data_IF_384105370614
#
_entry.id   IF_384105370614
#
_cell.length_a   1.000
_cell.length_b   1.000
_cell.length_c   1.000
_cell.angle_alpha   90.00
_cell.angle_beta   90.00
_cell.angle_gamma   90.00
#
_symmetry.space_group_name_H-M   'P 1'
#
loop_
_entity.id
_entity.type
_entity.pdbx_description
1 polymer ?
#
# COMPACT_ATOMS: atom_id res chain seq x y z
N UNK A 1 -19.26 -21.65 10.05
CA UNK A 1 -18.41 -20.77 8.55
C UNK A 1 -19.19 -20.22 7.82
N UNK A 2 -20.36 -20.86 6.52
CA UNK A 2 -20.89 -19.78 5.81
C UNK A 2 -21.24 -18.71 6.51
N UNK A 3 -22.43 -19.09 7.77
CA UNK A 3 -22.85 -17.64 8.27
C UNK A 3 -22.29 -16.68 9.13
N UNK A 4 -20.93 -17.00 9.04
CA UNK A 4 -19.59 -16.10 9.55
C UNK A 4 -19.33 -15.49 8.41
N UNK A 5 -18.85 -15.86 7.51
CA UNK A 5 -18.22 -15.66 6.35
C UNK A 5 -19.19 -14.63 5.49
N UNK A 6 -20.64 -14.93 5.58
CA UNK A 6 -21.99 -14.12 5.22
C UNK A 6 -22.23 -12.70 6.07
N UNK A 7 -21.33 -13.05 7.14
CA UNK A 7 -21.64 -12.11 8.48
C UNK A 7 -20.48 -11.21 8.16
N UNK A 8 -19.06 -11.48 8.17
CA UNK A 8 -17.83 -11.08 7.57
C UNK A 8 -18.06 -10.01 6.64
N UNK A 9 -18.43 -10.68 5.64
CA UNK A 9 -18.71 -9.65 4.22
C UNK A 9 -20.02 -8.88 4.47
N UNK A 10 -20.81 -8.56 5.13
CA UNK A 10 -21.66 -8.04 5.00
C UNK A 10 -21.16 -6.40 6.39
N UNK A 11 -20.48 -7.12 7.01
CA UNK A 11 -19.54 -6.06 7.99
C UNK A 11 -18.40 -5.14 7.76
N UNK A 12 -17.83 -6.08 6.63
CA UNK A 12 -16.76 -5.47 5.80
C UNK A 12 -17.56 -4.23 4.76
N UNK A 13 -18.50 -4.52 4.09
CA UNK A 13 -18.95 -3.46 3.14
C UNK A 13 -19.89 -2.49 3.94
N UNK A 14 -20.24 -2.72 4.96
CA UNK A 14 -20.37 -1.25 5.78
C UNK A 14 -19.50 -0.33 6.18
N UNK A 15 -18.32 -1.47 6.36
CA UNK A 15 -17.13 -0.67 6.74
C UNK A 15 -16.70 0.36 5.83
N UNK A 16 -16.54 -0.24 4.90
CA UNK A 16 -16.14 -0.17 3.19
C UNK A 16 -16.89 1.35 2.69
N UNK A 17 -18.01 1.33 3.37
CA UNK A 17 -19.12 2.33 3.02
C UNK A 17 -19.05 3.81 4.38
N UNK A 18 -18.42 3.03 5.24
CA UNK A 18 -17.89 3.97 6.33
C UNK A 18 -17.20 4.50 6.28
N UNK A 19 -15.98 4.23 5.81
CA UNK A 19 -14.57 4.59 5.36
C UNK A 19 -14.69 5.91 4.37
N UNK A 20 -15.18 5.49 2.81
CA UNK A 20 -15.32 5.90 1.93
C UNK A 20 -16.00 7.10 2.47
N UNK A 21 -17.69 7.24 2.80
CA UNK A 21 -18.18 8.38 3.36
C UNK A 21 -17.19 9.60 4.22
N UNK A 22 -16.35 8.75 5.01
CA UNK A 22 -15.45 9.52 6.23
C UNK A 22 -14.43 10.41 5.17
N UNK A 23 -13.50 10.04 4.23
CA UNK A 23 -12.78 10.22 3.11
C UNK A 23 -13.93 11.41 2.02
N UNK A 24 -15.25 11.00 1.65
CA UNK A 24 -15.43 12.03 0.91
C UNK A 24 -16.24 12.99 1.53
N UNK A 25 -16.05 13.53 2.64
CA UNK A 25 -17.00 14.68 3.25
C UNK A 25 -16.16 15.01 3.93
N UNK A 26 -15.08 14.96 4.66
CA UNK A 26 -13.94 15.37 5.36
C UNK A 26 -12.65 15.83 4.93
N UNK A 27 -12.25 15.08 3.82
CA UNK A 27 -10.69 15.03 3.05
C UNK A 27 -10.81 16.04 1.87
N UNK A 28 -11.72 16.44 1.40
CA UNK A 28 -11.85 17.29 0.25
C UNK A 28 -11.37 18.96 0.45
N UNK A 29 -10.55 19.59 0.12
CA UNK A 29 -10.51 20.76 -0.08
C UNK A 29 -11.09 21.52 -0.97
N UNK A 30 -11.95 21.92 -1.04
CA UNK A 30 -13.23 22.94 -1.73
C UNK A 30 -12.36 24.09 -2.24
N UNK A 31 -11.27 24.18 -1.50
CA UNK A 31 -10.31 25.96 -1.42
C UNK A 31 -9.09 25.88 -3.05
N UNK A 32 -8.55 24.71 -2.17
CA UNK A 32 -7.42 24.54 -3.47
C UNK A 32 -7.55 23.51 -4.41
N UNK A 33 -8.94 22.66 -4.44
CA UNK A 33 -8.91 21.41 -4.78
C UNK A 33 -8.33 20.22 -4.61
N UNK A 34 -8.25 19.39 -5.65
CA UNK A 34 -7.64 17.74 -4.50
C UNK A 34 -8.61 17.52 -3.28
N UNK A 35 -7.06 17.39 -2.20
CA UNK A 35 -7.76 16.80 -1.36
C UNK A 35 -6.76 17.37 0.02
N UNK A 36 -7.34 17.67 1.60
CA UNK A 36 -6.50 18.43 2.10
C UNK A 36 -5.20 17.67 2.50
N UNK A 37 -4.28 17.88 3.11
CA UNK A 37 -2.76 17.19 3.23
C UNK A 37 -2.79 16.75 4.79
N UNK A 38 -3.65 16.99 5.71
CA UNK A 38 -3.91 16.52 6.77
C UNK A 38 -5.27 17.27 7.41
N UNK A 39 -5.20 15.57 8.46
CA UNK A 39 -6.62 15.62 9.33
C UNK A 39 -6.40 15.08 10.49
N UNK A 40 -6.11 16.10 11.74
CA UNK A 40 -5.49 15.66 13.37
C UNK A 40 -6.57 14.37 13.89
N UNK A 41 -5.81 14.35 14.39
CA UNK A 41 -6.65 13.04 15.70
C UNK A 41 -7.39 13.55 16.44
N UNK A 42 -7.86 15.04 16.54
CA UNK A 42 -9.44 15.92 16.86
C UNK A 42 -10.19 15.96 15.63
N UNK A 43 -10.37 15.11 14.35
CA UNK A 43 -10.78 15.55 13.12
C UNK A 43 -10.52 16.81 12.63
N UNK A 44 -9.57 17.98 13.47
CA UNK A 44 -9.62 19.19 12.91
C UNK A 44 -8.69 18.81 11.17
N UNK A 45 -9.15 19.60 10.42
CA UNK A 45 -8.28 19.98 8.77
C UNK A 45 -7.12 21.05 9.48
N UNK A 46 -5.84 20.68 8.96
CA UNK A 46 -5.10 21.86 8.98
C UNK A 46 -4.50 22.27 7.57
N UNK A 47 -4.74 23.40 7.13
CA UNK A 47 -5.39 23.91 5.93
C UNK A 47 -3.48 24.13 5.16
N UNK A 48 -2.63 24.04 5.96
CA UNK A 48 -1.33 25.15 5.42
C UNK A 48 -0.30 23.49 5.68
N UNK A 49 -1.27 22.43 5.84
CA UNK A 49 0.01 21.22 5.64
C UNK A 49 0.57 20.94 3.78
N UNK A 50 1.17 20.65 3.64
CA UNK A 50 1.85 20.23 2.41
C UNK A 50 0.64 19.12 1.78
N UNK A 51 0.38 18.75 0.33
CA UNK A 51 0.25 17.94 0.10
C UNK A 51 0.83 16.55 -0.79
N UNK A 52 1.03 15.50 -0.42
CA UNK A 52 1.61 14.40 -0.79
C UNK A 52 0.91 13.56 -1.73
N UNK A 53 1.78 13.58 -2.94
CA UNK A 53 1.69 12.53 -3.91
C UNK A 53 0.88 11.04 -3.85
N UNK A 54 1.61 11.07 -2.53
CA UNK A 54 1.25 9.45 -2.51
C UNK A 54 0.08 9.38 -1.67
N UNK A 55 -0.51 10.33 -0.53
CA UNK A 55 -2.19 10.39 -0.49
C UNK A 55 -2.88 10.52 -1.80
N UNK A 56 -2.70 11.49 -2.41
CA UNK A 56 -3.46 11.53 -3.38
C UNK A 56 -3.45 10.33 -4.51
N UNK A 57 -2.58 9.40 -4.85
CA UNK A 57 -2.69 8.51 -5.64
C UNK A 57 -3.34 6.98 -5.03
N UNK A 58 -3.29 7.11 -3.40
CA UNK A 58 -3.71 6.22 -2.90
C UNK A 58 -5.48 6.32 -2.63
N UNK A 59 -5.85 7.49 -2.78
CA UNK A 59 -6.99 8.40 -2.27
C UNK A 59 -7.81 7.92 -3.97
N UNK A 60 -6.94 7.99 -4.84
CA UNK A 60 -7.19 7.91 -6.53
C UNK A 60 -7.48 6.39 -6.78
N UNK A 61 -6.31 5.42 -6.27
CA UNK A 61 -7.26 4.29 -6.45
C UNK A 61 -8.18 3.74 -5.45
N UNK A 62 -8.16 3.93 -4.01
CA UNK A 62 -9.12 3.56 -3.29
C UNK A 62 -10.72 4.00 -4.38
N UNK A 63 -10.95 5.26 -4.17
CA UNK A 63 -12.15 5.51 -5.08
C UNK A 63 -12.04 5.02 -6.60
N UNK A 64 -11.37 4.24 -7.45
CA UNK A 64 -11.52 3.68 -8.48
C UNK A 64 -11.74 2.43 -8.23
N UNK A 65 -11.31 1.73 -7.34
CA UNK A 65 -11.22 0.45 -7.14
C UNK A 65 -12.84 -0.03 -6.60
N UNK A 66 -12.84 0.73 -5.62
CA UNK A 66 -14.27 0.49 -5.00
C UNK A 66 -15.52 1.08 -5.73
N UNK A 67 -15.74 1.85 -6.52
CA UNK A 67 -16.48 2.44 -7.42
C UNK A 67 -16.85 0.88 -8.53
N UNK A 68 -15.68 -0.39 -8.76
CA UNK A 68 -16.07 -1.41 -9.39
C UNK A 68 -16.91 -2.26 -8.64
N UNK A 69 -17.21 -2.34 -7.46
CA UNK A 69 -17.69 -3.09 -6.37
C UNK A 69 -19.53 -1.89 -6.29
N UNK A 70 -18.99 -0.86 -5.83
CA UNK A 70 -20.04 -0.04 -5.81
C UNK A 70 -20.85 0.39 -6.55
N UNK A 71 -20.38 0.55 -7.40
CA UNK A 71 -21.09 1.55 -8.80
C UNK A 71 -21.81 2.88 -8.16
N UNK A 72 -21.34 3.06 -7.63
CA UNK A 72 -21.50 5.00 -6.60
C UNK A 72 -21.10 5.73 -7.51
N UNK A 73 -21.86 6.65 -8.28
CA UNK A 73 -21.43 7.68 -9.06
C UNK A 73 -20.72 8.60 -8.54
N UNK A 74 -20.89 9.03 -6.86
CA UNK A 74 -20.19 9.80 -6.26
C UNK A 74 -18.51 9.21 -6.35
N UNK A 75 -18.54 8.03 -5.75
CA UNK A 75 -17.21 7.53 -5.79
C UNK A 75 -16.12 7.59 -7.24
N UNK A 76 -17.19 7.84 -8.07
CA UNK A 76 -16.41 7.96 -9.81
C UNK A 76 -15.96 9.22 -9.70
N UNK A 77 -17.18 10.30 -9.03
CA UNK A 77 -16.13 11.88 -9.09
C UNK A 77 -15.31 11.64 -8.22
N UNK A 78 -15.17 11.51 -6.79
CA UNK A 78 -14.28 11.64 -6.35
C UNK A 78 -12.90 10.66 -6.78
N UNK A 79 -12.75 9.98 -7.41
CA UNK A 79 -11.76 9.06 -8.35
C UNK A 79 -11.25 9.99 -9.19
N UNK A 80 -12.46 11.00 -10.17
CA UNK A 80 -12.14 11.35 -11.03
C UNK A 80 -11.09 13.22 -10.69
N UNK A 81 -11.97 13.35 -9.36
CA UNK A 81 -11.32 14.77 -8.95
C UNK A 81 -9.30 14.19 -8.64
N UNK A 82 -9.22 13.00 -8.01
CA UNK A 82 -8.23 12.58 -7.66
C UNK A 82 -7.06 12.58 -8.34
N UNK A 83 -7.75 12.44 -9.86
CA UNK A 83 -6.63 11.82 -11.45
C UNK A 83 -6.65 13.20 -11.94
N UNK A 84 -7.76 13.97 -11.52
CA UNK A 84 -7.74 15.35 -12.13
C UNK A 84 -6.52 16.82 -11.58
N UNK A 85 -6.46 16.36 -10.49
CA UNK A 85 -5.55 17.04 -9.08
C UNK A 85 -4.45 16.68 -9.42
N UNK A 86 -4.25 14.74 -9.02
CA UNK A 86 -2.70 14.27 -9.39
C UNK A 86 -2.31 14.94 -10.76
N UNK A 87 -2.94 14.97 -11.72
CA UNK A 87 -2.23 15.35 -12.99
C UNK A 87 -2.11 16.49 -13.77
N UNK A 88 -2.27 17.44 -12.80
CA UNK A 88 -2.12 18.64 -13.01
C UNK A 88 -1.48 19.60 -12.25
N UNK A 89 -1.17 18.86 -10.74
CA UNK A 89 -0.72 19.80 -9.97
C UNK A 89 0.97 18.59 -9.71
N UNK A 90 0.73 17.58 -9.68
CA UNK A 90 2.00 16.63 -9.08
C UNK A 90 2.78 15.91 -10.42
N UNK A 91 1.85 15.70 -11.30
CA UNK A 91 2.36 14.99 -12.74
C UNK A 91 3.36 16.45 -13.39
N UNK A 92 5.00 16.06 -13.76
CA UNK A 92 5.95 17.44 -13.98
C UNK A 92 5.87 16.64 -15.57
N UNK A 93 5.53 17.42 -16.19
CA UNK A 93 5.27 17.49 -17.46
C UNK A 93 6.48 18.05 -18.56
N UNK A 94 7.62 18.88 -17.64
CA UNK A 94 8.96 19.15 -18.15
C UNK A 94 9.91 18.14 -18.22
N UNK A 95 10.23 17.29 -16.62
CA UNK A 95 10.79 15.92 -16.73
C UNK A 95 10.07 14.33 -16.51
N UNK A 96 9.44 14.58 -16.76
CA UNK A 96 8.24 13.32 -16.31
C UNK A 96 7.70 12.84 -15.50
N UNK A 97 8.65 13.30 -14.37
CA UNK A 97 8.57 12.43 -12.88
C UNK A 97 7.01 13.03 -12.72
N UNK A 98 7.19 13.50 -10.97
CA UNK A 98 6.04 13.02 -10.53
C UNK A 98 6.58 13.43 -8.74
N UNK A 99 6.10 15.01 -8.69
CA UNK A 99 6.70 15.56 -7.46
C UNK A 99 6.44 15.16 -5.96
N UNK A 100 7.16 14.71 -5.14
CA UNK A 100 7.12 14.04 -4.07
C UNK A 100 5.96 14.87 -3.25
N UNK A 101 5.96 16.53 -2.59
CA UNK A 101 5.12 16.99 -2.61
C UNK A 101 4.25 18.52 -2.89
N UNK A 102 3.58 18.87 -2.70
CA UNK A 102 2.97 20.46 -3.53
C UNK A 102 2.62 21.36 -2.00
N UNK A 103 3.08 22.78 -1.89
CA UNK A 103 2.35 23.82 -1.22
C UNK A 103 0.65 23.84 -1.71
N UNK A 104 -0.52 23.85 -0.03
CA UNK A 104 -1.50 23.88 -0.20
C UNK A 104 -2.23 25.10 -1.71
N UNK A 105 -1.48 25.76 -2.52
CA UNK A 105 -1.81 26.68 -3.00
C UNK A 105 -1.26 25.79 -4.29
N UNK A 106 -0.74 24.98 -4.62
CA UNK A 106 -0.05 23.65 -5.67
C UNK A 106 1.06 23.92 -6.40
N UNK A 107 1.80 25.26 -5.72
CA UNK A 107 2.91 25.22 -5.79
C UNK A 107 4.06 24.05 -5.71
N UNK A 108 5.02 23.66 -6.27
CA UNK A 108 5.88 22.51 -5.95
C UNK A 108 6.83 23.06 -4.78
N UNK A 109 6.63 21.74 -3.36
CA UNK A 109 7.30 22.01 -2.46
C UNK A 109 8.66 21.04 -2.75
N UNK A 110 8.49 19.76 -2.15
CA UNK A 110 9.47 18.86 -2.64
C UNK A 110 9.57 18.19 -4.37
N UNK A 111 10.08 18.06 -5.03
CA UNK A 111 10.32 18.12 -6.01
C UNK A 111 11.21 16.51 -6.38
N UNK A 112 11.72 15.78 -5.50
CA UNK A 112 12.68 14.53 -5.66
C UNK A 112 11.01 13.88 -6.58
N UNK A 113 11.97 12.87 -7.18
CA UNK A 113 11.51 11.92 -8.04
C UNK A 113 11.34 10.82 -6.81
N UNK A 114 10.64 10.09 -5.62
CA UNK A 114 10.42 8.71 -5.05
C UNK A 114 9.73 8.13 -6.17
N UNK A 115 10.45 7.18 -5.98
CA UNK A 115 9.83 6.11 -6.53
C UNK A 115 9.16 5.04 -5.97
N UNK A 116 8.96 5.14 -4.64
CA UNK A 116 7.65 4.51 -3.85
C UNK A 116 6.60 5.74 -4.32
N UNK A 117 6.44 6.93 -4.51
CA UNK A 117 5.14 7.77 -4.69
C UNK A 117 5.17 7.75 -6.47
N UNK A 118 5.89 7.25 -7.56
CA UNK A 118 5.65 7.13 -8.76
C UNK A 118 4.88 5.59 -9.13
N UNK A 119 5.33 4.61 -7.67
CA UNK A 119 5.02 3.36 -8.21
C UNK A 119 3.09 3.14 -7.65
N UNK A 120 2.74 4.21 -6.56
CA UNK A 120 1.51 4.05 -6.15
C UNK A 120 0.52 4.91 -7.39
N UNK A 121 1.54 6.02 -7.97
CA UNK A 121 0.81 6.63 -9.15
C UNK A 121 0.52 6.06 -10.63
N UNK A 122 1.25 4.98 -10.61
CA UNK A 122 1.10 3.92 -11.55
C UNK A 122 0.03 3.23 -11.12
N UNK A 123 -0.21 2.78 -9.90
CA UNK A 123 -1.23 2.04 -9.17
C UNK A 123 -2.70 2.50 -9.22
N UNK A 124 -2.72 3.49 -8.58
CA UNK A 124 -3.66 4.55 -9.20
C UNK A 124 -4.51 4.98 -10.40
N UNK A 125 -3.35 5.44 -11.21
CA UNK A 125 -3.65 5.75 -12.49
C UNK A 125 -4.22 4.76 -13.21
N UNK A 126 -3.56 3.39 -13.51
CA UNK A 126 -3.79 1.82 -14.20
C UNK A 126 -5.51 1.79 -13.50
N UNK A 127 -5.66 1.79 -12.58
CA UNK A 127 -7.23 1.26 -11.25
C UNK A 127 -8.00 2.41 -11.77
N UNK A 128 -7.75 3.75 -12.12
CA UNK A 128 -8.74 4.86 -12.66
C UNK A 128 -9.49 4.49 -14.37
N UNK A 129 -7.89 3.96 -14.46
CA UNK A 129 -8.41 3.71 -16.11
C UNK A 129 -9.14 2.62 -16.55
N UNK A 130 -9.18 1.20 -15.53
CA UNK A 130 -10.30 0.40 -15.91
C UNK A 130 -11.51 1.07 -15.74
N UNK A 131 -12.06 1.83 -15.01
CA UNK A 131 -13.14 2.81 -14.70
C UNK A 131 -13.59 3.69 -15.73
N UNK A 132 -12.80 4.33 -16.13
CA UNK A 132 -13.01 5.75 -16.50
C UNK A 132 -12.94 5.36 -18.26
N UNK A 133 -11.60 4.85 -18.44
CA UNK A 133 -11.42 4.77 -20.25
C UNK A 133 -10.77 6.15 -20.20
N UNK A 134 -9.94 7.18 -19.70
CA UNK A 134 -9.29 8.48 -19.68
C UNK A 134 -7.88 8.28 -20.24
N UNK A 135 -7.44 8.02 -21.82
CA UNK A 135 -6.73 7.83 -22.26
C UNK A 135 -5.70 8.50 -21.35
N UNK A 136 -5.45 9.69 -21.04
CA UNK A 136 -4.46 10.34 -20.43
C UNK A 136 -3.91 9.58 -18.95
N UNK A 137 -4.92 8.96 -18.07
CA UNK A 137 -4.38 8.35 -17.20
C UNK A 137 -3.34 7.25 -17.31
N UNK A 138 -3.76 6.18 -18.61
CA UNK A 138 -2.85 5.33 -18.74
C UNK A 138 -1.72 5.84 -19.46
N UNK A 139 -1.38 7.23 -20.56
CA UNK A 139 -0.56 7.64 -20.80
C UNK A 139 0.46 7.88 -19.96
N UNK A 140 0.18 8.67 -18.63
CA UNK A 140 0.50 9.01 -17.55
C UNK A 140 1.53 7.73 -16.79
N UNK A 141 0.41 6.73 -16.36
CA UNK A 141 1.03 5.76 -15.75
C UNK A 141 2.18 4.54 -16.66
N UNK A 142 1.91 4.66 -18.12
CA UNK A 142 3.12 4.25 -19.14
C UNK A 142 4.40 4.83 -18.77
N UNK A 143 4.12 6.32 -18.89
CA UNK A 143 5.47 7.36 -18.72
C UNK A 143 5.93 6.98 -17.79
N UNK A 144 6.04 6.83 -16.12
CA UNK A 144 5.99 6.57 -14.97
C UNK A 144 6.54 5.43 -14.89
N UNK A 145 6.61 4.40 -15.44
CA UNK A 145 6.57 3.22 -15.82
C UNK A 145 8.30 2.85 -16.43
N UNK A 146 8.50 3.69 -17.72
CA UNK A 146 9.13 4.07 -18.17
C UNK A 146 9.85 5.13 -17.84
N UNK A 147 10.14 5.89 -17.14
CA UNK A 147 10.92 6.47 -16.16
C UNK A 147 11.50 5.86 -15.18
N UNK A 148 10.73 5.09 -14.49
CA UNK A 148 11.45 4.13 -13.66
C UNK A 148 12.58 3.23 -14.07
N UNK A 149 11.83 2.72 -14.95
CA UNK A 149 13.29 1.72 -15.77
C UNK A 149 14.32 2.87 -16.34
N UNK A 150 14.17 3.56 -17.14
CA UNK A 150 15.31 4.62 -17.28
C UNK A 150 15.94 4.98 -16.49
N UNK A 151 15.53 5.41 -15.55
CA UNK A 151 16.53 6.45 -14.20
C UNK A 151 16.77 5.45 -13.31
N UNK A 152 15.87 4.69 -12.64
CA UNK A 152 15.95 3.99 -11.07
C UNK A 152 16.82 2.33 -11.24
N UNK A 153 15.85 1.79 -12.40
CA UNK A 153 16.37 0.46 -12.55
C UNK A 153 17.95 0.74 -12.55
N UNK A 154 18.41 -0.81 -12.16
CA UNK A 154 19.96 -1.07 -11.98
C UNK A 154 20.29 -2.34 -12.91
N UNK A 155 21.45 -1.80 -14.08
CA UNK A 155 21.37 -2.65 -15.07
C UNK A 155 22.04 -3.99 -14.72
N UNK A 156 23.04 -3.54 -13.45
CA UNK A 156 24.28 -4.37 -12.80
C UNK A 156 24.21 -5.33 -12.15
N UNK A 157 23.26 -5.03 -10.78
CA UNK A 157 23.11 -5.99 -9.92
C UNK A 157 21.40 -6.49 -9.77
N UNK A 158 20.47 -6.03 -10.74
CA UNK A 158 19.28 -5.51 -10.76
C UNK A 158 18.50 -4.84 -9.45
N UNK A 159 16.92 -4.83 -9.91
CA UNK A 159 16.45 -4.14 -8.52
C UNK A 159 16.37 -2.67 -8.97
N UNK A 160 16.15 -1.59 -7.96
CA UNK A 160 15.64 -0.02 -8.29
C UNK A 160 16.28 0.92 -6.95
N UNK A 161 16.60 1.71 -7.74
CA UNK A 161 17.40 3.02 -6.28
C UNK A 161 15.81 4.05 -6.34
N UNK A 162 15.98 3.91 -5.01
CA UNK A 162 14.76 4.48 -4.16
C UNK A 162 13.93 5.68 -4.47
N UNK A 163 14.91 6.98 -4.95
CA UNK A 163 14.73 8.27 -5.12
C UNK A 163 15.95 9.09 -5.98
N UNK A 164 15.47 10.23 -6.77
CA UNK A 164 16.22 10.69 -8.01
C UNK A 164 16.26 12.51 -7.60
N UNK A 165 16.67 13.25 -8.00
CA UNK A 165 16.45 15.00 -8.24
C UNK A 165 15.76 14.88 -9.14
N UNK A 166 14.56 16.06 -9.03
CA UNK A 166 13.59 16.44 -9.90
C UNK A 166 14.30 16.08 -11.76
N UNK A 167 15.46 16.23 -12.27
CA UNK A 167 16.04 15.74 -13.46
C UNK A 167 16.50 14.78 -13.45
N UNK A 168 16.45 13.77 -12.79
CA UNK A 168 16.61 12.48 -12.43
C UNK A 168 17.91 12.04 -12.52
N UNK A 169 18.83 12.60 -11.45
CA UNK A 169 20.14 12.86 -11.11
C UNK A 169 20.43 12.24 -9.48
N UNK A 170 21.13 11.25 -9.62
CA UNK A 170 21.65 10.31 -8.12
C UNK A 170 21.21 11.75 -6.74
N UNK A 171 20.96 11.22 -5.83
CA UNK A 171 20.52 11.99 -4.86
C UNK A 171 20.69 11.34 -3.28
N UNK A 172 21.09 11.69 -2.35
CA UNK A 172 22.19 11.48 -1.30
C UNK A 172 20.95 10.76 -0.12
N UNK A 173 20.09 11.39 -0.08
CA UNK A 173 18.88 11.26 0.78
C UNK A 173 17.72 10.82 0.31
N UNK A 174 18.00 9.17 -0.03
CA UNK A 174 16.41 8.57 -0.20
C UNK A 174 15.44 7.83 0.18
N UNK A 175 15.32 7.99 1.88
CA UNK A 175 14.22 7.62 2.88
C UNK A 175 13.16 8.54 2.37
N UNK A 176 12.50 7.49 2.89
CA UNK A 176 10.62 7.72 2.85
C UNK A 176 10.16 8.91 4.27
N UNK A 177 10.82 8.25 5.02
CA UNK A 177 10.63 9.31 6.42
C UNK A 177 11.93 8.91 7.13
N UNK A 178 12.02 10.30 7.73
CA UNK A 178 12.89 10.07 9.00
C UNK A 178 13.02 8.57 9.86
N UNK A 179 12.53 7.50 9.98
CA UNK A 179 12.32 6.32 10.74
C UNK A 179 12.55 5.46 9.74
N UNK A 180 13.34 6.03 8.24
CA UNK A 180 13.90 4.54 7.44
C UNK A 180 15.41 4.37 7.36
N UNK A 181 15.86 3.53 7.25
CA UNK A 181 17.33 3.72 6.95
C UNK A 181 17.78 4.10 5.71
N UNK A 182 18.51 5.34 5.60
CA UNK A 182 19.46 5.49 4.17
C UNK A 182 19.55 4.72 3.32
N UNK A 183 18.98 3.48 2.62
CA UNK A 183 19.55 2.40 1.73
C UNK A 183 19.21 2.39 0.73
N UNK A 184 19.89 2.15 -0.30
CA UNK A 184 19.94 2.03 -1.77
C UNK A 184 18.75 1.39 -2.50
N UNK A 185 18.43 0.20 -1.87
CA UNK A 185 17.42 -0.64 -2.18
C UNK A 185 16.69 -1.16 -1.25
N UNK A 186 15.10 -0.70 -0.99
CA UNK A 186 14.26 -1.01 0.12
C UNK A 186 13.39 -1.97 -0.15
N UNK A 187 13.11 -3.13 0.46
CA UNK A 187 11.98 -4.45 0.27
C UNK A 187 10.41 -3.46 -0.20
N UNK A 188 10.11 -2.19 1.21
CA UNK A 188 8.93 -1.76 0.53
C UNK A 188 9.17 -1.00 -0.68
N UNK A 189 9.85 -0.08 -1.13
CA UNK A 189 9.97 0.52 -2.55
C UNK A 189 9.62 -0.56 -3.26
N UNK A 190 10.35 -1.67 -3.39
CA UNK A 190 9.80 -2.84 -4.19
C UNK A 190 8.60 -3.66 -4.55
N UNK A 191 8.13 -3.86 -3.34
CA UNK A 191 6.70 -4.24 -2.87
C UNK A 191 5.81 -3.60 -3.83
N UNK A 192 5.90 -2.01 -3.79
CA UNK A 192 4.98 -1.45 -4.38
C UNK A 192 5.26 -1.13 -5.84
N UNK A 193 6.66 -0.99 -6.30
CA UNK A 193 7.20 -0.80 -7.93
C UNK A 193 6.50 -2.41 -8.43
N UNK A 194 6.50 -3.45 -7.70
CA UNK A 194 5.76 -4.55 -8.47
C UNK A 194 4.21 -4.62 -8.30
N UNK A 195 3.87 -4.10 -7.54
CA UNK A 195 2.05 -3.75 -7.35
C UNK A 195 2.04 -2.90 -8.19
N UNK A 196 2.61 -1.57 -8.89
CA UNK A 196 2.20 -0.55 -9.77
C UNK A 196 2.05 -1.47 -10.80
N UNK A 197 3.18 -2.50 -11.19
CA UNK A 197 3.22 -2.71 -12.42
C UNK A 197 2.16 -3.96 -12.99
N UNK A 198 2.21 -4.66 -11.84
CA UNK A 198 1.56 -5.83 -11.95
C UNK A 198 -0.01 -5.35 -12.30
N UNK A 199 -0.86 -4.15 -11.61
CA UNK A 199 -1.62 -3.51 -11.66
C UNK A 199 -1.91 -2.67 -13.51
N UNK A 200 -1.08 -1.77 -13.62
CA UNK A 200 -0.71 -1.19 -15.15
C UNK A 200 -0.51 -2.59 -16.14
N UNK A 201 -0.27 -3.80 -15.88
CA UNK A 201 -0.20 -4.97 -16.99
C UNK A 201 -1.63 -5.74 -17.13
N UNK A 202 -2.37 -5.23 -15.89
CA UNK A 202 -4.22 -5.60 -16.13
C UNK A 202 -4.74 -4.85 -17.24
N UNK A 203 -4.33 -3.54 -17.64
CA UNK A 203 -4.87 -2.60 -18.77
C UNK A 203 -4.44 -2.59 -19.78
N UNK A 204 -2.37 -2.74 -19.60
CA UNK A 204 -1.47 -2.31 -20.29
C UNK A 204 -1.03 -3.83 -20.93
N UNK A 205 -1.69 -4.83 -21.55
CA UNK A 205 -0.75 -6.35 -21.85
C UNK A 205 0.70 -5.90 -23.11
N UNK A 206 2.09 -5.06 -21.96
CA UNK A 206 3.03 -5.14 -23.16
C UNK A 206 3.85 -6.41 -22.30
N UNK A 207 4.64 -6.86 -23.13
CA UNK A 207 5.47 -7.92 -22.81
C UNK A 207 6.64 -7.83 -22.09
N UNK A 208 7.31 -6.30 -22.60
CA UNK A 208 8.16 -5.71 -21.37
C UNK A 208 8.11 -5.97 -20.10
N UNK A 209 7.01 -5.08 -20.14
CA UNK A 209 6.36 -4.89 -18.72
C UNK A 209 6.34 -6.45 -18.07
N UNK A 210 5.54 -7.32 -18.50
CA UNK A 210 5.30 -8.00 -17.68
C UNK A 210 6.93 -9.19 -17.85
N UNK A 211 7.77 -8.78 -18.44
CA UNK A 211 9.30 -9.56 -18.34
C UNK A 211 10.14 -8.82 -17.34
N UNK A 212 9.39 -7.20 -17.02
CA UNK A 212 10.13 -6.33 -15.58
C UNK A 212 9.58 -6.79 -14.71
N UNK A 213 8.19 -7.16 -14.73
CA UNK A 213 7.72 -7.90 -13.16
C UNK A 213 7.82 -9.14 -13.07
N UNK A 214 8.48 -9.87 -14.07
CA UNK A 214 8.82 -11.31 -13.53
C UNK A 214 10.36 -11.31 -12.66
N UNK A 215 11.35 -10.17 -13.66
CA UNK A 215 12.24 -10.15 -13.18
C UNK A 215 12.42 -9.75 -11.76
N UNK A 216 11.73 -8.51 -11.61
CA UNK A 216 11.69 -8.26 -10.15
C UNK A 216 10.68 -9.02 -8.97
N UNK A 217 9.65 -9.56 -9.43
CA UNK A 217 9.66 -10.77 -8.32
C UNK A 217 10.61 -12.09 -8.47
N UNK A 218 11.32 -12.47 -9.07
CA UNK A 218 12.70 -13.16 -9.17
C UNK A 218 13.94 -12.09 -7.67
N UNK A 219 14.06 -11.30 -8.23
CA UNK A 219 14.78 -10.34 -7.80
C UNK A 219 14.44 -10.37 -6.03
N UNK A 220 13.24 -10.34 -5.72
CA UNK A 220 12.18 -10.06 -4.34
C UNK A 220 12.38 -11.08 -3.79
N UNK A 221 12.27 -12.27 -4.24
CA UNK A 221 12.47 -14.05 -4.08
C UNK A 221 13.77 -14.27 -3.62
N UNK A 222 14.55 -13.68 -4.42
CA UNK A 222 15.93 -13.96 -3.73
C UNK A 222 16.92 -13.15 -2.79
N UNK A 223 16.51 -11.76 -2.61
CA UNK A 223 17.45 -11.27 -1.74
C UNK A 223 16.15 -10.43 -0.75
N UNK A 224 14.59 -10.17 -0.80
CA UNK A 224 14.35 -9.79 0.37
C UNK A 224 13.41 -10.79 1.35
N UNK A 225 13.40 -12.45 0.69
CA UNK A 225 12.69 -13.08 1.51
C UNK A 225 13.64 -13.47 1.70
N UNK A 226 13.80 -13.81 3.61
CA UNK A 226 14.85 -15.04 3.93
C UNK A 226 14.29 -16.28 4.25
N UNK A 227 14.76 -17.34 3.55
CA UNK A 227 13.92 -18.55 2.77
C UNK A 227 14.45 -19.33 4.72
N UNK A 228 15.06 -18.57 5.18
CA UNK A 228 15.36 -19.66 6.61
C UNK A 228 14.96 -19.45 7.69
N UNK A 229 14.39 -18.09 8.24
CA UNK A 229 13.37 -17.50 9.12
C UNK A 229 12.19 -17.43 8.51
N UNK A 230 11.90 -17.41 7.01
CA UNK A 230 10.30 -16.55 6.30
C UNK A 230 10.36 -15.27 6.10
N UNK A 231 10.78 -14.35 6.97
CA UNK A 231 10.54 -12.99 7.09
C UNK A 231 10.89 -12.19 6.05
N UNK A 232 10.83 -11.04 5.88
CA UNK A 232 11.61 -9.98 4.95
C UNK A 232 12.76 -9.83 5.99
N UNK A 233 13.92 -9.16 4.61
CA UNK A 233 14.99 -8.85 4.86
C UNK A 233 14.79 -7.13 4.15
N UNK A 234 14.82 -5.80 5.06
CA UNK A 234 14.08 -4.83 4.66
C UNK A 234 15.45 -4.16 4.29
N UNK A 235 16.28 -4.31 4.05
CA UNK A 235 17.38 -2.63 3.57
C UNK A 235 18.73 -3.25 3.16
N UNK A 236 19.05 -2.63 1.81
CA UNK A 236 19.76 -3.15 1.44
C UNK A 236 20.93 -2.02 0.40
N UNK A 237 22.33 -2.29 0.91
CA UNK A 237 23.02 -1.08 -0.61
C UNK A 237 22.86 -1.77 -1.71
N UNK A 238 23.94 -1.20 -2.45
CA UNK A 238 23.01 -1.30 -4.40
C UNK A 238 23.55 -3.00 -4.66
N UNK A 239 25.04 -3.26 -3.60
CA UNK A 239 25.23 -4.45 -3.95
C UNK A 239 24.69 -6.09 -3.45
N UNK A 240 23.29 -5.39 -2.76
CA UNK A 240 22.55 -6.05 -1.97
C UNK A 240 23.52 -6.96 -0.95
N UNK A 241 24.08 -6.46 -0.34
CA UNK A 241 24.76 -6.29 1.07
C UNK A 241 23.35 -6.20 1.87
N UNK A 242 22.62 -6.63 2.77
CA UNK A 242 21.88 -6.75 3.84
C UNK A 242 22.49 -5.73 4.99
N UNK A 243 21.62 -4.95 5.41
CA UNK A 243 21.67 -4.33 6.61
C UNK A 243 20.21 -4.85 7.43
N UNK A 244 21.19 -5.71 8.78
CA UNK A 244 20.05 -6.15 9.44
C UNK A 244 19.16 -5.12 9.94
N UNK A 245 18.07 -5.35 10.88
CA UNK A 245 17.01 -4.17 11.29
C UNK A 245 16.12 -5.13 11.68
N UNK A 246 14.38 -4.69 12.26
CA UNK A 246 13.56 -4.88 12.70
C UNK A 246 12.68 -5.93 11.38
N UNK A 247 12.05 -7.06 12.60
CA UNK A 247 10.70 -7.72 11.43
C UNK A 247 9.64 -6.91 11.18
N UNK A 248 9.21 -6.38 10.42
CA UNK A 248 8.22 -6.00 9.90
C UNK A 248 7.02 -6.42 9.70
N UNK A 249 5.92 -7.32 10.79
CA UNK A 249 5.00 -8.34 10.75
C UNK A 249 3.82 -7.79 9.85
N UNK A 250 3.69 -6.72 9.54
CA UNK A 250 3.11 -6.10 8.63
C UNK A 250 3.19 -5.94 7.05
N UNK A 251 4.45 -5.62 6.65
CA UNK A 251 5.03 -5.77 5.61
C UNK A 251 4.91 -7.63 5.40
N UNK A 252 5.65 -8.33 6.58
CA UNK A 252 5.61 -9.76 6.06
C UNK A 252 4.30 -10.12 5.36
N UNK A 253 3.05 -9.64 6.09
CA UNK A 253 1.83 -10.60 5.85
C UNK A 253 0.76 -9.73 4.83
N UNK A 254 1.30 -8.63 4.21
CA UNK A 254 1.14 -8.00 3.09
C UNK A 254 2.06 -8.67 2.11
N UNK A 255 3.23 -8.53 2.38
CA UNK A 255 4.09 -9.44 0.43
C UNK A 255 3.94 -10.67 0.68
N UNK A 256 2.71 -11.24 2.17
CA UNK A 256 2.56 -13.51 1.54
C UNK A 256 1.29 -12.89 0.83
N UNK A 257 0.36 -12.00 0.30
CA UNK A 257 -0.58 -11.72 -0.36
C UNK A 257 -0.15 -11.52 -1.37
N UNK A 258 0.41 -10.15 -1.91
CA UNK A 258 0.68 -8.89 -2.50
C UNK A 258 1.39 -9.81 -3.99
N UNK A 259 2.31 -10.97 -3.52
CA UNK A 259 3.63 -10.92 -4.42
C UNK A 259 3.04 -12.25 -5.05
N UNK A 260 2.11 -12.88 -4.38
CA UNK A 260 1.29 -14.27 -4.93
C UNK A 260 0.46 -13.40 -6.05
N UNK A 261 0.25 -12.20 -5.60
CA UNK A 261 -1.16 -11.69 -6.70
C UNK A 261 -0.65 -11.46 -7.97
N UNK A 262 0.61 -10.85 -7.49
CA UNK A 262 1.44 -9.95 -8.82
C UNK A 262 2.03 -11.26 -10.34
N UNK A 263 2.57 -12.39 -9.29
CA UNK A 263 2.78 -13.62 -9.94
C UNK A 263 1.47 -14.05 -10.79
N UNK A 264 0.49 -14.47 -10.04
CA UNK A 264 -0.73 -14.75 -10.91
C UNK A 264 -1.00 -13.96 -12.26
N UNK A 265 -0.68 -12.79 -11.83
CA UNK A 265 -0.95 -11.59 -13.13
C UNK A 265 -0.25 -11.68 -13.87
N UNK A 266 1.06 -12.27 -14.25
CA UNK A 266 1.55 -12.26 -15.24
C UNK A 266 1.57 -13.87 -15.69
N UNK A 267 0.65 -14.91 -15.09
CA UNK A 267 0.34 -15.93 -15.52
C UNK A 267 1.73 -17.19 -15.93
N UNK A 268 2.79 -16.89 -15.14
CA UNK A 268 3.90 -17.32 -14.78
C UNK A 268 4.11 -18.79 -13.73
N UNK A 269 3.71 -19.78 -14.33
CA UNK A 269 3.01 -20.79 -13.49
C UNK A 269 4.54 -21.21 -12.22
N UNK A 270 5.29 -20.90 -12.49
CA UNK A 270 6.68 -21.31 -11.91
C UNK A 270 6.67 -20.09 -10.29
N UNK A 271 6.78 -19.40 -11.09
CA UNK A 271 6.51 -17.68 -9.93
C UNK A 271 5.39 -18.09 -8.78
N UNK A 272 3.94 -18.73 -9.57
CA UNK A 272 2.90 -18.81 -8.75
C UNK A 272 2.90 -19.81 -7.99
N UNK A 273 3.83 -20.82 -8.37
CA UNK A 273 4.05 -22.12 -7.45
C UNK A 273 4.80 -21.87 -6.23
N UNK A 274 6.23 -20.74 -6.66
CA UNK A 274 6.85 -20.07 -5.60
C UNK A 274 6.39 -19.44 -4.22
N UNK A 275 5.78 -18.36 -5.32
CA UNK A 275 4.65 -17.40 -4.14
C UNK A 275 4.18 -18.01 -3.48
N UNK A 276 3.17 -19.05 -4.28
CA UNK A 276 2.04 -20.05 -2.69
C UNK A 276 3.04 -20.69 -1.68
N UNK A 277 3.92 -21.22 -2.07
CA UNK A 277 4.58 -21.08 -1.12
C UNK A 277 5.63 -20.51 0.29
N UNK A 278 5.64 -19.52 -0.55
CA UNK A 278 5.91 -17.94 0.47
C UNK A 278 4.78 -17.36 0.98
N UNK A 279 3.61 -17.17 0.49
CA UNK A 279 2.37 -16.72 0.89
C UNK A 279 2.21 -17.70 2.32
N UNK A 280 2.12 -18.84 2.49
CA UNK A 280 2.01 -19.53 4.06
C UNK A 280 3.06 -19.70 4.50
N UNK A 281 4.02 -19.90 4.21
CA UNK A 281 5.40 -19.77 4.90
C UNK A 281 5.50 -17.90 5.71
N UNK A 282 5.26 -17.15 5.03
CA UNK A 282 4.91 -15.64 5.73
C UNK A 282 3.95 -15.40 6.57
N UNK A 283 2.98 -16.16 6.34
CA UNK A 283 1.66 -16.17 7.09
C UNK A 283 2.15 -16.90 8.66
N UNK A 284 2.56 -18.16 8.38
CA UNK A 284 2.45 -18.91 9.28
C UNK A 284 3.86 -18.12 10.16
N UNK A 285 4.79 -17.70 10.19
CA UNK A 285 5.76 -16.91 10.69
C UNK A 285 5.39 -15.72 11.40
N UNK A 286 4.97 -15.08 10.46
CA UNK A 286 4.11 -14.00 11.04
C UNK A 286 2.97 -13.79 12.25
N UNK A 287 2.52 -15.65 12.91
CA UNK A 287 1.79 -15.81 13.64
C UNK A 287 2.40 -15.49 15.07
N UNK A 288 4.28 -15.06 15.35
CA UNK A 288 4.44 -14.77 16.37
C UNK A 288 4.49 -13.45 16.57
N UNK A 289 3.65 -12.37 15.75
CA UNK A 289 3.56 -11.08 15.86
C UNK A 289 2.39 -11.36 16.47
N UNK A 290 1.34 -11.93 16.16
CA UNK A 290 -0.16 -11.94 16.55
C UNK A 290 -0.52 -12.42 18.31
N UNK A 291 -0.98 -11.23 18.68
CA UNK A 291 -1.28 -11.26 20.29
C UNK A 291 -2.74 -11.87 20.58
N UNK A 292 -2.80 -12.29 21.63
CA UNK A 292 -4.13 -12.72 22.30
C UNK A 292 -5.47 -12.04 21.93
N UNK A 293 -5.65 -10.65 21.63
CA UNK A 293 -6.71 -9.73 21.47
C UNK A 293 -7.09 -9.84 19.76
N UNK A 294 -6.16 -10.67 19.07
CA UNK A 294 -6.08 -11.08 17.77
C UNK A 294 -5.97 -9.94 16.92
N UNK A 295 -5.31 -8.76 17.72
CA UNK A 295 -4.02 -7.49 16.93
C UNK A 295 -2.70 -7.76 16.91
N UNK A 296 -2.82 -7.41 15.33
CA UNK A 296 -0.96 -7.77 14.89
C UNK A 296 -0.11 -6.74 15.49
N UNK A 297 1.08 -7.04 16.09
CA UNK A 297 2.36 -6.25 16.91
C UNK A 297 2.61 -5.21 15.18
N UNK A 298 3.57 -4.38 15.41
CA UNK A 298 3.81 -3.59 14.55
C UNK A 298 5.27 -4.05 13.94
N UNK A 299 6.25 -4.48 14.69
CA UNK A 299 7.97 -4.92 14.52
C UNK A 299 8.57 -5.08 15.94
N UNK A 300 9.38 -6.11 15.31
CA UNK A 300 10.61 -6.47 16.35
C UNK A 300 11.88 -6.75 16.06
N UNK A 301 12.44 -6.15 17.19
CA UNK A 301 13.50 -5.89 16.93
C UNK A 301 14.74 -6.66 17.42
N UNK A 302 15.64 -7.72 16.84
CA UNK A 302 15.93 -8.82 17.07
C UNK A 302 17.38 -8.82 17.64
N UNK A 303 17.93 -7.52 17.26
CA UNK A 303 19.64 -7.03 18.08
C UNK A 303 18.89 -7.06 19.15
N UNK A 304 17.93 -6.11 19.45
CA UNK A 304 17.50 -5.29 20.94
C UNK A 304 16.81 -6.49 21.49
N UNK A 305 16.57 -7.61 20.89
CA UNK A 305 15.17 -8.67 21.68
C UNK A 305 14.30 -8.13 22.21
N UNK A 306 13.18 -6.87 21.18
CA UNK A 306 12.22 -5.57 22.31
C UNK A 306 11.30 -5.70 21.20
N UNK A 307 10.38 -5.96 21.45
CA UNK A 307 9.19 -5.81 20.75
C UNK A 307 8.83 -4.25 20.76
N UNK A 308 8.15 -3.88 19.44
CA UNK A 308 7.70 -2.51 19.57
C UNK A 308 6.13 -2.69 19.14
N UNK A 309 5.67 -3.07 20.74
CA UNK A 309 4.24 -3.42 21.45
C UNK A 309 3.26 -2.17 20.26
N UNK A 310 2.98 -1.73 19.66
CA UNK A 310 2.10 -0.95 18.95
C UNK A 310 1.44 -1.72 18.19
N UNK A 311 0.17 -1.49 17.53
CA UNK A 311 -0.72 -1.69 16.66
C UNK A 311 -1.50 -0.92 15.82
N UNK A 312 -0.99 -0.77 14.41
CA UNK A 312 -1.09 -0.15 13.40
C UNK A 312 -2.38 -0.14 12.48
N UNK A 313 -3.00 0.51 12.01
CA UNK A 313 -4.32 0.33 11.67
C UNK A 313 -4.02 -0.60 10.17
N UNK A 314 -2.67 0.47 9.15
CA UNK A 314 -2.46 -0.59 8.06
C UNK A 314 -2.14 -1.90 8.31
N UNK A 315 -1.47 -2.33 9.49
CA UNK A 315 -1.10 -3.66 9.62
C UNK A 315 -1.99 -4.73 9.89
N UNK A 316 -3.26 -3.68 10.58
CA UNK A 316 -4.24 -4.87 10.99
C UNK A 316 -5.14 -4.83 9.73
N UNK A 317 -5.01 -4.05 8.96
CA UNK A 317 -5.90 -4.44 7.35
C UNK A 317 -5.07 -5.29 6.50
N UNK A 318 -3.69 -5.43 6.46
CA UNK A 318 -3.11 -6.61 5.90
C UNK A 318 -3.16 -7.78 6.32
N UNK A 319 -2.92 -7.94 7.74
CA UNK A 319 -3.64 -9.23 8.78
C UNK A 319 -4.94 -9.88 7.46
N UNK A 320 -5.68 -8.82 7.76
CA UNK A 320 -7.42 -9.47 7.16
C UNK A 320 -6.89 -10.27 5.75
N UNK A 321 -5.90 -9.94 4.99
CA UNK A 321 -6.07 -10.27 3.86
C UNK A 321 -5.17 -11.17 3.60
N UNK A 322 -3.77 -11.18 4.18
CA UNK A 322 -2.88 -12.03 4.11
C UNK A 322 -3.38 -13.56 4.81
N UNK A 323 -4.25 -13.36 6.31
CA UNK A 323 -4.43 -14.70 6.66
C UNK A 323 -5.71 -15.47 5.93
N UNK A 324 -6.90 -14.26 5.22
CA UNK A 324 -7.55 -14.71 4.53
C UNK A 324 -7.08 -15.42 3.00
N UNK A 325 -5.74 -15.20 2.82
CA UNK A 325 -4.99 -15.83 1.79
C UNK A 325 -4.90 -17.34 1.42
N UNK A 326 -3.74 -17.07 2.79
CA UNK A 326 -3.49 -18.32 3.64
C UNK A 326 -4.71 -19.28 3.83
N UNK A 327 -5.99 -19.55 4.29
CA UNK A 327 -6.93 -20.10 4.61
C UNK A 327 -7.63 -20.05 2.83
N UNK A 328 -7.24 -19.87 2.35
CA UNK A 328 -7.91 -19.70 0.73
C UNK A 328 -6.82 -20.48 0.40
N UNK A 329 -5.67 -20.72 0.81
CA UNK A 329 -4.30 -21.50 -0.17
C UNK A 329 -4.79 -23.02 0.51
N UNK A 330 -4.59 -23.38 1.65
CA UNK A 330 -4.22 -24.63 2.47
C UNK A 330 -5.78 -24.92 2.71
N UNK A 331 -6.47 -24.11 3.25
CA UNK A 331 -7.71 -24.75 3.74
C UNK A 331 -7.98 -24.75 4.97
N UNK A 332 -6.95 -24.65 6.02
CA UNK A 332 -6.27 -24.60 7.39
C UNK A 332 -7.28 -23.57 8.34
N UNK A 333 -8.33 -23.89 9.16
CA UNK A 333 -9.48 -23.23 9.66
C UNK A 333 -8.56 -22.30 10.41
N UNK A 334 -7.53 -22.54 11.16
CA UNK A 334 -6.78 -21.55 12.04
C UNK A 334 -6.46 -19.95 11.22
N UNK A 335 -6.24 -19.67 10.18
CA UNK A 335 -6.04 -18.69 9.45
C UNK A 335 -7.75 -17.82 9.26
N UNK A 336 -8.55 -18.53 8.94
CA UNK A 336 -9.93 -18.04 9.22
C UNK A 336 -10.14 -17.64 10.45
N UNK A 337 -10.30 -18.36 11.59
CA UNK A 337 -10.29 -17.67 13.09
C UNK A 337 -9.44 -16.40 13.71
N UNK A 338 -8.45 -16.52 12.86
CA UNK A 338 -7.58 -15.30 13.16
C UNK A 338 -7.93 -14.11 12.38
N UNK A 339 -8.52 -14.19 11.16
CA UNK A 339 -9.26 -13.51 10.56
C UNK A 339 -10.43 -12.80 11.33
N UNK A 340 -11.39 -13.73 11.78
CA UNK A 340 -12.45 -13.11 12.22
C UNK A 340 -11.93 -12.04 14.12
N UNK A 341 -11.28 -13.00 14.51
CA UNK A 341 -10.45 -12.70 15.81
C UNK A 341 -9.65 -10.99 15.71
N UNK A 342 -8.91 -10.68 13.91
CA UNK A 342 -8.30 -9.47 14.50
C UNK A 342 -9.57 -8.30 13.37
N UNK A 343 -10.58 -8.82 13.11
CA UNK A 343 -11.52 -8.00 12.36
C UNK A 343 -12.47 -7.48 13.83
N UNK A 344 -12.72 -8.38 14.96
CA UNK A 344 -13.49 -7.97 16.47
C UNK A 344 -12.24 -6.92 16.90
N UNK A 345 -11.17 -7.03 16.54
CA UNK A 345 -10.11 -6.45 17.23
C UNK A 345 -10.29 -5.04 16.55
N UNK A 346 -10.14 -4.58 15.19
CA UNK A 346 -10.51 -3.68 14.37
C UNK A 346 -11.79 -2.53 15.43
N UNK A 347 -13.12 -3.66 15.14
CA UNK A 347 -14.21 -3.43 15.92
C UNK A 347 -14.17 -2.82 16.73
N UNK A 348 -13.72 -3.01 17.80
CA UNK A 348 -13.49 -3.13 19.31
C UNK A 348 -12.43 -1.69 19.71
N UNK A 349 -11.30 -1.82 18.77
CA UNK A 349 -10.43 -0.72 19.21
C UNK A 349 -9.71 0.32 18.33
N UNK A 350 -9.82 0.00 17.39
CA UNK A 350 -9.48 0.80 15.89
C UNK A 350 -10.73 1.70 15.21
N UNK A 351 -11.85 1.38 15.18
CA UNK A 351 -12.76 2.04 14.16
C UNK A 351 -13.13 3.24 15.21
N UNK A 352 -13.18 4.54 14.53
CA UNK A 352 -13.42 5.42 15.47
C UNK A 352 -14.84 5.69 14.94
N UNK A 353 -16.07 5.37 16.09
CA UNK A 353 -17.43 5.15 15.66
C UNK A 353 -18.19 6.56 15.87
N UNK A 354 -17.02 7.77 16.59
CA UNK A 354 -17.76 9.10 17.03
C UNK A 354 -17.25 9.95 15.51
N UNK A 355 -16.37 9.84 14.97
CA UNK A 355 -15.80 10.79 14.09
C UNK A 355 -15.79 10.25 12.61
N UNK A 356 -15.96 8.46 12.52
CA UNK A 356 -15.52 7.84 11.54
C UNK A 356 -14.12 7.70 11.18
N UNK A 357 -13.78 6.95 9.99
CA UNK A 357 -12.47 6.23 9.64
C UNK A 357 -11.86 5.75 11.26
N UNK A 358 -10.81 4.95 10.65
CA UNK A 358 -9.85 4.19 11.73
C UNK A 358 -8.53 5.05 12.98
N UNK A 359 -8.22 4.75 13.98
CA UNK A 359 -7.44 5.55 14.62
C UNK A 359 -5.88 5.32 13.91
N UNK A 360 -5.24 6.06 14.24
CA UNK A 360 -4.05 5.51 13.58
C UNK A 360 -3.45 4.03 14.42
N UNK A 361 -3.54 4.12 15.49
CA UNK A 361 -3.48 2.39 16.47
C UNK A 361 -3.48 3.08 17.58
N UNK A 362 -3.13 1.76 18.34
CA UNK A 362 -3.01 1.68 19.86
C UNK A 362 -1.37 1.30 20.68
N UNK A 363 -1.44 1.91 21.25
CA UNK A 363 -0.20 0.89 22.34
C UNK A 363 -0.62 -0.17 23.03
N UNK A 364 0.70 -0.99 23.33
CA UNK A 364 -0.06 -2.02 24.44
C UNK A 364 -0.80 -2.20 25.26
N UNK A 365 -1.15 -1.13 25.97
CA UNK A 365 -1.93 -0.63 27.01
C UNK A 365 -3.22 -0.10 26.55
N UNK A 366 -3.34 -0.32 25.20
CA UNK A 366 -4.97 0.53 24.72
C UNK A 366 -5.43 1.73 24.63
N UNK A 367 -3.80 2.61 25.31
CA UNK A 367 -4.00 3.94 24.64
C UNK A 367 -3.75 4.05 23.47
N UNK A 368 -4.84 5.35 22.66
CA UNK A 368 -5.22 5.47 21.36
C UNK A 368 -3.30 6.23 20.65
N UNK A 369 -3.34 6.01 19.84
CA UNK A 369 -2.26 6.83 19.01
C UNK A 369 -2.80 8.29 18.66
N UNK A 370 -2.85 9.17 18.97
CA UNK A 370 -2.41 10.43 18.82
C UNK A 370 -2.22 11.08 17.49
N UNK A 371 -1.68 10.29 16.35
CA UNK A 371 -1.50 10.76 15.62
C UNK A 371 -2.37 11.02 14.38
N UNK A 372 -2.60 11.90 13.22
CA UNK A 372 -2.93 12.13 12.59
C UNK A 372 -4.06 11.00 11.52
N UNK A 373 -5.57 11.77 11.54
CA UNK A 373 -6.99 10.83 10.93
C UNK A 373 -6.38 10.54 9.33
N UNK A 374 -5.45 11.70 9.29
CA UNK A 374 -5.37 11.34 7.18
C UNK A 374 -4.26 12.24 7.15
N UNK A 375 -3.20 12.01 6.77
CA UNK A 375 -2.17 12.48 6.46
C UNK A 375 -1.37 12.07 5.24
N UNK A 376 0.15 12.23 5.26
CA UNK A 376 1.05 12.06 4.38
C UNK A 376 0.84 10.73 4.18
N UNK A 377 1.04 9.84 5.01
CA UNK A 377 1.12 8.11 5.33
C UNK A 377 -0.54 7.53 5.52
N UNK A 378 -1.29 8.39 6.22
CA UNK A 378 -2.67 8.06 6.30
C UNK A 378 -3.84 8.38 5.47
N UNK A 379 -4.31 7.30 5.08
CA UNK A 379 -4.86 7.24 3.32
C UNK A 379 -6.27 5.73 3.63
N UNK A 380 -7.27 5.81 2.83
CA UNK A 380 -7.89 5.15 2.39
C UNK A 380 -7.37 3.97 2.09
N UNK A 381 -6.34 3.42 1.73
CA UNK A 381 -5.43 2.43 0.99
C UNK A 381 -5.82 1.32 1.47
N UNK A 382 -4.73 1.58 2.93
CA UNK A 382 -4.79 -0.38 3.44
C UNK A 382 -6.27 -0.67 4.02
N UNK A 383 -7.40 0.11 4.78
CA UNK A 383 -8.26 -0.43 5.03
C UNK A 383 -9.01 -0.69 3.95
N UNK A 384 -9.86 0.26 2.95
CA UNK A 384 -10.02 0.22 2.12
C UNK A 384 -10.35 -1.20 1.35
N UNK A 385 -8.67 -1.30 0.82
CA UNK A 385 -7.70 -2.51 0.32
C UNK A 385 -8.55 -3.50 0.63
N UNK A 386 -8.27 -3.96 1.87
CA UNK A 386 -8.67 -4.84 3.68
C UNK A 386 -10.31 -5.12 3.07
N UNK A 387 -11.36 -4.11 2.82
CA UNK A 387 -12.61 -4.52 2.49
C UNK A 387 -12.84 -5.02 1.35
N UNK A 388 -12.15 -4.78 0.36
CA UNK A 388 -12.63 -4.53 -1.34
C UNK A 388 -11.82 -5.90 -1.57
N UNK A 389 -10.82 -6.45 -1.21
CA UNK A 389 -10.17 -7.79 -1.19
C UNK A 389 -11.18 -8.71 -0.40
N UNK A 390 -11.54 -8.56 0.36
CA UNK A 390 -11.96 -9.95 1.22
C UNK A 390 -13.77 -9.78 0.72
N UNK A 391 -14.38 -8.97 0.61
CA UNK A 391 -15.21 -9.03 -0.39
C UNK A 391 -15.91 -9.77 -1.30
N UNK A 392 -14.93 -9.05 -2.43
CA UNK A 392 -14.17 -9.94 -3.40
C UNK A 392 -13.97 -11.73 -3.14
N UNK A 393 -13.37 -11.33 -2.37
CA UNK A 393 -12.80 -13.25 -2.13
C UNK A 393 -14.21 -13.79 -1.82
N UNK A 394 -14.79 -13.85 -0.72
CA UNK A 394 -15.71 -14.00 0.37
C UNK A 394 -16.99 -14.50 -0.81
N UNK A 395 -16.48 -16.13 -1.50
CA UNK A 395 -17.66 -16.41 -2.31
C UNK A 395 -18.98 -17.14 -1.01
N UNK A 396 -20.04 -17.07 -1.63
CA UNK A 396 -21.28 -17.01 -0.79
C UNK A 396 -22.23 -17.92 -1.48
#
# INVERSE_FOLDING_TARGET
MSVQLNQLKTELSAELDSILNYWSKNALDIKNGGFVGQIDFNNQIIPETEKGSVLTARILWTFSSSYQISKKEEHLKIAKRAFEFLSANFYDAEFGGLFWSINPDKTPKDTKNQIYALAFSIYGLSEYYVISKDQKALEIAKNLYQKIQQHSYDPVNKGYFEALTRDWQPIEDLRLSDKDANEKKTMNTHLHIVEGYANLYKVWKDETLKNDIIELLQTIEKHFINTETGHLRLFFDENWVEKPDVISYGHDIEAAWLLLQCAEITENKTLIDHYKKYAILMADVTLEGLDADGGLWYEFDPEKNELVAEKHWWVQAEALIGFYNAYQLTGDEKYLEIVFESWEFIQKHLLDTQNGEWFWGINRDYSLMKNDKAGFWKCPYHNGRACIELISRIKT
#
